data_IF_258470966869
#
_entry.id   IF_258470966869
#
_cell.length_a   1.000
_cell.length_b   1.000
_cell.length_c   1.000
_cell.angle_alpha   90.00
_cell.angle_beta   90.00
_cell.angle_gamma   90.00
#
_symmetry.space_group_name_H-M   'P 1'
#
loop_
_entity.id
_entity.type
_entity.pdbx_description
1 polymer ?
#
# COMPACT_ATOMS: atom_id res chain seq x y z
N UNK A 1 -15.79 16.58 -13.41
CA UNK A 1 -17.02 15.86 -12.76
C UNK A 1 -16.84 16.11 -11.38
N UNK A 2 -17.61 17.07 -10.82
CA UNK A 2 -17.85 18.12 -9.68
C UNK A 2 -17.79 16.99 -8.29
N UNK A 3 -18.49 16.03 -8.16
CA UNK A 3 -18.87 14.97 -7.36
C UNK A 3 -18.15 13.98 -6.57
N UNK A 4 -16.68 13.75 -7.24
CA UNK A 4 -15.27 13.14 -6.95
C UNK A 4 -14.71 13.96 -5.77
N UNK A 5 -14.99 15.42 -5.98
CA UNK A 5 -13.77 16.88 -5.15
C UNK A 5 -14.61 16.92 -4.26
N UNK A 6 -16.08 16.52 -3.90
CA UNK A 6 -16.39 16.43 -2.47
C UNK A 6 -16.23 15.20 -1.69
N UNK A 7 -15.84 14.32 -2.34
CA UNK A 7 -16.47 13.00 -0.89
C UNK A 7 -15.33 12.18 -1.50
N UNK A 8 -14.14 12.60 -2.35
CA UNK A 8 -13.24 11.48 -2.81
C UNK A 8 -12.76 10.56 -1.74
N UNK A 9 -12.25 11.14 -0.65
CA UNK A 9 -11.75 10.21 0.40
C UNK A 9 -12.69 8.51 0.90
N UNK A 10 -13.53 9.21 1.38
CA UNK A 10 -14.79 8.02 1.12
C UNK A 10 -14.92 7.21 -0.22
N UNK A 11 -15.56 7.82 -0.94
CA UNK A 11 -15.50 6.82 -2.13
C UNK A 11 -14.34 6.49 -2.55
N UNK A 12 -12.99 6.25 -2.37
CA UNK A 12 -11.71 5.36 -2.40
C UNK A 12 -11.66 4.23 -1.13
N UNK A 13 -12.27 5.26 -0.30
CA UNK A 13 -11.82 4.12 0.98
C UNK A 13 -13.30 2.62 0.29
N UNK A 14 -14.53 3.42 0.22
CA UNK A 14 -15.46 2.28 -0.75
C UNK A 14 -14.90 1.35 -1.36
N UNK A 15 -14.19 2.09 -2.45
CA UNK A 15 -13.34 1.14 -3.34
C UNK A 15 -12.98 -0.18 -3.24
N UNK A 16 -11.94 0.30 -2.01
CA UNK A 16 -11.07 -0.61 -1.59
C UNK A 16 -11.75 -1.62 -0.05
N UNK A 17 -12.49 -1.33 0.37
CA UNK A 17 -13.39 -2.30 1.27
C UNK A 17 -14.19 -2.93 0.35
N UNK A 18 -14.91 -2.22 -0.88
CA UNK A 18 -15.69 -3.23 -1.35
C UNK A 18 -15.05 -4.57 -1.96
N UNK A 19 -13.49 -4.19 -2.67
CA UNK A 19 -12.70 -4.78 -3.44
C UNK A 19 -12.16 -5.95 -2.31
N UNK A 20 -11.68 -5.94 -1.02
CA UNK A 20 -11.34 -6.50 -0.40
C UNK A 20 -12.33 -7.31 0.64
N UNK A 21 -13.55 -7.01 0.54
CA UNK A 21 -14.90 -8.12 0.72
C UNK A 21 -15.04 -8.86 -0.73
N UNK A 22 -14.63 -8.69 -1.51
CA UNK A 22 -15.46 -9.60 -2.75
C UNK A 22 -14.56 -10.52 -2.63
N UNK A 23 -15.01 -11.61 -3.60
CA UNK A 23 -14.16 -13.05 -3.72
C UNK A 23 -12.50 -13.15 -4.09
N UNK A 24 -12.30 -11.95 -4.45
CA UNK A 24 -10.89 -11.79 -5.04
C UNK A 24 -9.89 -11.76 -3.81
N UNK A 25 -10.54 -11.29 -2.51
CA UNK A 25 -9.58 -11.33 -1.19
C UNK A 25 -9.61 -12.93 -0.73
N UNK A 26 -8.96 -14.03 -1.16
CA UNK A 26 -8.27 -15.28 -0.90
C UNK A 26 -7.07 -15.70 -1.05
N UNK A 27 -7.12 -16.81 -0.18
CA UNK A 27 -5.95 -17.80 0.03
C UNK A 27 -5.71 -18.90 -0.86
N UNK A 28 -6.97 -19.14 -2.12
CA UNK A 28 -6.86 -20.39 -2.62
C UNK A 28 -6.92 -21.74 -2.35
N UNK A 29 -7.49 -21.87 -1.29
CA UNK A 29 -7.68 -23.36 -0.76
C UNK A 29 -8.79 -23.45 0.63
N UNK A 30 -9.08 -22.72 1.19
CA UNK A 30 -9.87 -22.75 2.15
C UNK A 30 -11.05 -22.12 1.70
N UNK A 31 -11.77 -21.93 0.11
CA UNK A 31 -12.99 -22.15 0.00
C UNK A 31 -13.00 -20.89 0.27
N UNK A 32 -14.24 -20.04 0.65
CA UNK A 32 -14.64 -18.23 1.01
C UNK A 32 -13.66 -17.60 1.75
N UNK A 33 -12.35 -18.46 2.54
CA UNK A 33 -12.08 -18.10 3.70
C UNK A 33 -10.82 -16.71 2.56
N UNK A 34 -11.04 -15.18 3.34
CA UNK A 34 -10.13 -14.15 2.68
C UNK A 34 -9.10 -14.43 3.47
N UNK A 35 -8.28 -13.92 2.70
CA UNK A 35 -6.26 -13.91 2.49
C UNK A 35 -6.44 -12.99 4.00
N UNK A 36 -7.18 -11.19 4.11
CA UNK A 36 -7.20 -10.17 4.46
C UNK A 36 -8.47 -10.23 5.23
N UNK A 37 -8.24 -9.17 6.86
CA UNK A 37 -9.53 -8.66 7.24
C UNK A 37 -9.88 -7.63 6.62
N UNK A 38 -10.98 -6.83 7.23
CA UNK A 38 -10.99 -5.40 6.91
C UNK A 38 -9.92 -4.37 6.81
N UNK A 39 -10.26 -3.89 5.86
CA UNK A 39 -8.72 -2.94 5.55
C UNK A 39 -8.74 -1.70 6.41
N UNK A 40 -7.60 -1.01 6.69
CA UNK A 40 -7.66 0.24 7.17
C UNK A 40 -7.04 1.36 6.23
N UNK A 41 -7.58 2.54 5.80
CA UNK A 41 -7.20 3.11 4.89
C UNK A 41 -7.03 4.77 5.31
N UNK A 42 -5.72 5.35 4.61
CA UNK A 42 -5.45 6.53 5.05
C UNK A 42 -4.68 7.14 3.69
N UNK A 43 -4.60 8.36 3.97
CA UNK A 43 -3.91 9.59 3.15
C UNK A 43 -2.94 10.36 3.46
N UNK A 44 -1.73 10.55 2.52
CA UNK A 44 -0.92 11.93 2.86
C UNK A 44 -1.16 12.35 1.20
N UNK A 45 -0.77 13.66 1.41
CA UNK A 45 0.01 14.72 0.79
C UNK A 45 0.81 14.44 0.04
N UNK A 46 0.99 14.29 -1.07
CA UNK A 46 2.52 13.81 -2.10
C UNK A 46 3.98 15.16 -2.00
N UNK A 47 3.26 16.28 -1.17
CA UNK A 47 3.85 17.24 -1.00
C UNK A 47 4.32 16.96 1.14
N UNK A 48 4.12 16.34 1.23
CA UNK A 48 4.43 15.15 2.95
C UNK A 48 5.63 15.15 2.70
N UNK A 49 6.01 16.21 4.00
CA UNK A 49 8.18 16.47 4.09
C UNK A 49 8.57 15.42 4.13
N UNK A 50 7.73 14.05 4.60
CA UNK A 50 8.11 12.65 5.02
C UNK A 50 8.69 12.25 3.59
N UNK A 51 8.37 12.07 2.59
CA UNK A 51 8.64 11.45 1.10
C UNK A 51 10.04 12.20 1.11
N UNK A 52 10.52 13.57 1.08
CA UNK A 52 11.80 14.13 0.55
C UNK A 52 12.99 13.68 2.06
N UNK A 53 12.26 13.83 3.02
CA UNK A 53 13.28 12.85 4.34
C UNK A 53 13.56 11.78 3.78
N UNK A 54 13.09 10.57 3.45
CA UNK A 54 13.31 9.49 3.03
C UNK A 54 14.41 8.90 2.05
N UNK A 55 14.23 10.28 0.56
CA UNK A 55 15.11 10.15 -0.18
C UNK A 55 16.73 10.91 0.31
N UNK A 56 16.72 11.76 1.18
CA UNK A 56 17.89 12.57 1.98
C UNK A 56 18.46 11.19 3.01
N UNK A 57 17.63 10.62 4.06
CA UNK A 57 17.77 9.38 4.29
C UNK A 57 18.39 8.38 4.11
N UNK A 58 17.63 7.74 3.38
CA UNK A 58 17.99 6.33 2.65
C UNK A 58 18.78 5.99 1.95
N UNK A 59 18.93 7.24 0.45
CA UNK A 59 19.42 7.12 -0.22
C UNK A 59 18.94 7.59 -1.30
N UNK A 60 19.79 8.43 -2.68
CA UNK A 60 18.84 9.06 -3.92
C UNK A 60 18.06 8.60 -4.72
N UNK A 61 18.69 7.62 -4.73
CA UNK A 61 17.71 6.61 -5.52
C UNK A 61 16.20 6.44 -4.96
N UNK A 62 16.00 6.83 -3.86
CA UNK A 62 14.40 6.70 -3.33
C UNK A 62 13.82 7.52 -4.29
N UNK A 63 12.46 7.22 -4.88
CA UNK A 63 11.61 7.72 -5.85
C UNK A 63 10.13 8.20 -5.09
N UNK A 64 10.25 9.84 -4.97
CA UNK A 64 9.04 10.74 -4.56
C UNK A 64 8.07 10.71 -5.60
N UNK A 65 6.50 10.61 -4.73
CA UNK A 65 5.03 10.53 -5.47
C UNK A 65 5.08 11.38 -6.38
N UNK A 66 5.42 12.59 -6.76
CA UNK A 66 5.65 13.06 -8.33
C UNK A 66 6.33 12.53 -9.25
N UNK A 67 7.54 12.22 -9.04
CA UNK A 67 8.62 11.43 -10.15
C UNK A 67 7.99 10.34 -10.24
N UNK A 68 6.94 9.71 -9.36
CA UNK A 68 5.87 8.39 -10.36
C UNK A 68 5.49 8.78 -10.92
N UNK A 69 4.31 9.96 -10.57
CA UNK A 69 3.21 10.49 -11.50
C UNK A 69 3.85 10.76 -12.58
N UNK A 70 4.87 12.08 -12.72
CA UNK A 70 6.07 12.15 -14.40
C UNK A 70 6.13 11.53 -14.47
N UNK A 71 6.79 10.31 -14.67
CA UNK A 71 7.25 9.07 -15.20
C UNK A 71 6.51 8.20 -15.64
N UNK A 72 5.10 8.11 -15.27
CA UNK A 72 3.54 7.60 -15.72
C UNK A 72 3.00 8.30 -16.57
N UNK A 73 2.67 9.21 -16.55
CA UNK A 73 2.23 10.26 -17.48
C UNK A 73 3.34 11.46 -18.45
N UNK A 74 4.18 10.75 -19.41
CA UNK A 74 4.88 11.80 -19.69
C UNK A 74 4.35 13.08 -20.81
N UNK A 75 4.56 14.53 -20.37
CA UNK A 75 4.31 15.08 -20.97
C UNK A 75 2.73 16.14 -20.31
N UNK A 76 2.41 15.90 -18.71
CA UNK A 76 1.47 16.13 -18.13
C UNK A 76 2.17 16.70 -17.08
N UNK A 77 1.80 17.89 -16.39
CA UNK A 77 2.62 18.53 -15.27
C UNK A 77 1.67 18.31 -14.10
N UNK A 78 2.34 17.90 -13.03
CA UNK A 78 1.79 17.62 -11.51
C UNK A 78 2.22 18.62 -10.53
N UNK A 79 1.80 18.91 -9.67
CA UNK A 79 2.39 19.65 -8.26
C UNK A 79 2.31 18.41 -7.30
N UNK A 80 3.29 18.57 -6.30
CA UNK A 80 3.05 17.54 -5.08
C UNK A 80 2.02 18.25 -4.27
N UNK A 81 1.77 18.98 -4.27
CA UNK A 81 0.71 19.35 -3.56
C UNK A 81 -1.17 18.89 -3.96
N UNK A 82 -0.99 19.10 -5.77
CA UNK A 82 -1.64 18.20 -5.96
C UNK A 82 -2.21 16.82 -5.79
N UNK A 83 -1.23 16.04 -5.48
CA UNK A 83 -1.68 14.35 -5.61
C UNK A 83 -1.44 13.80 -3.88
N UNK A 84 -1.97 13.10 -4.01
CA UNK A 84 -2.64 12.11 -3.22
C UNK A 84 -2.09 10.99 -2.94
N UNK A 85 -1.42 10.57 -1.71
CA UNK A 85 -0.89 8.86 -1.58
C UNK A 85 -2.20 8.59 -0.73
N UNK A 86 -2.41 7.60 -1.69
CA UNK A 86 -3.52 6.67 -0.73
C UNK A 86 -3.09 5.39 -0.34
N UNK A 87 -2.96 5.03 0.89
CA UNK A 87 -2.11 4.09 1.36
C UNK A 87 -3.22 3.31 2.60
N UNK A 88 -3.32 1.47 3.00
CA UNK A 88 -4.22 1.09 3.04
C UNK A 88 -3.38 -0.44 3.89
N UNK A 89 -3.81 -0.64 4.84
CA UNK A 89 -3.55 -1.94 5.99
C UNK A 89 -4.27 -2.53 5.55
N UNK A 90 -3.67 -4.06 5.25
CA UNK A 90 -4.41 -5.37 5.27
C UNK A 90 -4.18 -6.55 6.68
N UNK A 91 -4.94 -6.14 7.37
CA UNK A 91 -4.71 -7.22 8.59
C UNK A 91 -4.95 -8.44 8.06
N UNK A 92 -4.09 -9.60 8.82
CA UNK A 92 -4.31 -11.06 9.42
C UNK A 92 -5.60 -11.04 9.91
N UNK A 93 -6.52 -12.17 9.18
CA UNK A 93 -7.49 -12.68 9.69
C UNK A 93 -7.40 -13.73 11.21
N UNK A 94 -8.42 -13.77 11.74
CA UNK A 94 -8.21 -14.44 12.62
C UNK A 94 -7.93 -15.97 12.95
N UNK A 95 -7.95 -16.69 11.71
CA UNK A 95 -7.85 -17.80 11.24
C UNK A 95 -6.08 -18.32 11.50
N UNK A 96 -5.99 -16.93 10.46
CA UNK A 96 -4.59 -17.07 10.09
C UNK A 96 -3.56 -16.83 11.51
N UNK A 97 -3.97 -16.03 11.96
CA UNK A 97 -3.23 -15.60 13.50
C UNK A 97 -3.37 -16.26 14.75
N UNK A 98 -4.50 -17.86 14.45
CA UNK A 98 -5.05 -18.78 15.33
C UNK A 98 -3.73 -19.83 15.15
N UNK A 99 -3.35 -19.83 13.78
CA UNK A 99 -2.46 -21.03 13.28
C UNK A 99 -1.13 -20.80 13.69
N UNK A 100 -1.13 -19.49 13.15
CA UNK A 100 0.38 -18.97 13.68
C UNK A 100 0.87 -18.57 14.71
N UNK A 101 -0.12 -18.88 16.06
CA UNK A 101 0.34 -19.20 17.42
C UNK A 101 0.79 -20.35 17.98
N UNK A 102 0.11 -21.28 17.13
CA UNK A 102 0.43 -22.99 17.48
C UNK A 102 1.98 -22.80 17.13
N UNK A 103 2.33 -22.32 15.66
CA UNK A 103 3.80 -23.00 15.44
C UNK A 103 4.86 -22.29 16.57
N UNK A 104 6.02 -22.87 16.25
CA UNK A 104 6.73 -22.68 17.09
C UNK A 104 8.47 -22.88 16.35
N UNK A 105 8.51 -23.47 15.04
CA UNK A 105 9.37 -23.40 14.72
C UNK A 105 9.16 -22.75 12.82
N UNK A 106 8.35 -22.87 12.15
CA UNK A 106 7.89 -22.49 11.21
C UNK A 106 7.07 -21.99 10.74
N UNK A 107 6.45 -20.94 10.06
CA UNK A 107 5.36 -20.17 9.95
C UNK A 107 3.92 -21.58 9.80
N UNK A 108 2.71 -20.96 10.29
CA UNK A 108 1.45 -21.55 9.36
C UNK A 108 1.05 -22.02 7.98
N UNK A 109 0.44 -22.59 7.54
CA UNK A 109 0.22 -22.77 5.90
C UNK A 109 -0.10 -21.32 5.48
N UNK A 110 -1.51 -21.01 6.47
CA UNK A 110 -1.81 -19.60 6.25
C UNK A 110 -1.13 -18.91 6.11
N UNK A 111 0.00 -18.71 6.94
CA UNK A 111 0.64 -17.29 7.42
C UNK A 111 1.87 -17.33 5.81
N UNK A 112 2.50 -18.64 5.30
CA UNK A 112 3.35 -18.91 4.32
C UNK A 112 2.46 -18.01 2.90
N UNK A 113 0.99 -18.48 2.84
CA UNK A 113 0.28 -18.71 1.64
C UNK A 113 0.08 -17.19 1.66
N UNK A 114 -0.35 -16.33 3.07
CA UNK A 114 -0.51 -14.75 2.91
C UNK A 114 0.44 -13.66 2.52
N UNK A 115 2.30 -14.41 2.46
CA UNK A 115 3.20 -13.69 1.80
C UNK A 115 3.17 -13.91 0.11
N UNK A 116 2.76 -14.87 -0.21
CA UNK A 116 2.42 -15.27 -1.71
C UNK A 116 0.91 -14.73 -2.20
N UNK A 117 0.23 -15.90 -1.49
CA UNK A 117 -1.10 -15.89 -2.52
C UNK A 117 -1.80 -13.75 -1.85
N UNK A 118 -1.72 -13.81 -0.28
CA UNK A 118 -2.07 -12.39 -0.26
C UNK A 118 -1.62 -11.01 -0.94
N UNK A 119 -0.26 -11.60 -1.17
CA UNK A 119 0.52 -10.52 -2.10
C UNK A 119 -0.09 -10.33 -3.94
N UNK A 120 -0.90 -11.44 -4.60
CA UNK A 120 -1.56 -11.27 -5.25
C UNK A 120 -2.69 -10.69 -4.67
N UNK A 121 -3.43 -10.51 -3.91
CA UNK A 121 -4.78 -9.82 -3.65
C UNK A 121 -4.43 -8.53 -3.36
N UNK A 122 -2.90 -8.26 -3.02
CA UNK A 122 -2.67 -6.97 -2.90
C UNK A 122 -2.61 -6.22 -4.37
N UNK A 123 -1.78 -6.84 -5.16
CA UNK A 123 -1.28 -6.45 -7.05
C UNK A 123 -3.06 -6.18 -7.13
N UNK A 124 -3.63 -7.21 -7.12
CA UNK A 124 -5.05 -6.99 -7.55
C UNK A 124 -5.30 -5.46 -7.12
N UNK A 125 -5.54 -5.35 -6.03
CA UNK A 125 -6.12 -4.24 -5.46
C UNK A 125 -5.23 -3.14 -5.49
N UNK A 126 -4.30 -2.62 -6.09
CA UNK A 126 -3.36 -1.97 -6.55
C UNK A 126 -4.01 -1.49 -7.97
N UNK A 127 -4.17 -2.41 -8.98
CA UNK A 127 -4.36 -3.04 -9.89
C UNK A 127 -6.02 -2.25 -10.09
N UNK A 128 -6.54 -2.64 -9.59
CA UNK A 128 -8.02 -2.34 -9.19
C UNK A 128 -8.88 -0.56 -8.73
N UNK A 129 -7.83 -0.46 -7.70
CA UNK A 129 -8.25 1.08 -7.15
C UNK A 129 -7.38 2.39 -8.20
N UNK A 130 -6.58 1.92 -9.23
CA UNK A 130 -5.57 2.78 -10.27
C UNK A 130 -6.56 2.50 -11.54
N UNK A 131 -6.99 1.40 -11.61
CA UNK A 131 -8.68 1.46 -12.96
C UNK A 131 -10.21 1.89 -12.52
N UNK A 132 -9.88 1.82 -11.75
CA UNK A 132 -11.23 2.97 -10.84
C UNK A 132 -11.22 4.43 -10.95
N UNK A 133 -9.82 4.66 -10.39
CA UNK A 133 -9.27 5.87 -10.62
C UNK A 133 -9.49 6.91 -11.91
N UNK A 134 -8.87 5.84 -12.92
CA UNK A 134 -8.52 6.28 -14.39
C UNK A 134 -10.06 6.58 -15.30
N UNK A 135 -10.91 5.40 -14.50
CA UNK A 135 -12.19 5.49 -15.15
C UNK A 135 -13.49 7.32 -14.86
N UNK A 136 -12.57 7.40 -14.05
CA UNK A 136 -13.15 8.53 -12.99
C UNK A 136 -12.81 9.90 -14.36
N UNK A 137 -11.44 9.69 -14.89
CA UNK A 137 -10.53 10.66 -15.81
C UNK A 137 -9.34 11.46 -14.31
N UNK A 138 -9.33 10.27 -13.42
CA UNK A 138 -8.04 10.74 -12.60
C UNK A 138 -6.95 9.91 -12.84
N UNK A 139 -5.28 10.27 -13.30
CA UNK A 139 -4.20 10.05 -13.14
C UNK A 139 -3.56 9.38 -11.99
N UNK A 140 -3.77 8.30 -11.85
CA UNK A 140 -2.97 6.94 -10.90
C UNK A 140 -2.13 6.19 -11.21
N UNK A 141 -0.55 5.70 -10.32
CA UNK A 141 -0.04 4.87 -10.78
C UNK A 141 -0.01 4.62 -9.05
N UNK A 142 -0.07 3.33 -9.20
CA UNK A 142 0.43 2.00 -7.79
C UNK A 142 2.22 2.14 -8.11
N UNK A 143 2.93 2.75 -7.10
CA UNK A 143 4.47 2.26 -7.26
C UNK A 143 4.78 1.20 -7.11
N UNK A 144 4.23 0.40 -6.50
CA UNK A 144 4.83 -1.18 -6.43
C UNK A 144 4.87 -2.08 -8.00
N UNK A 145 4.24 -1.30 -8.53
CA UNK A 145 3.75 -1.70 -10.12
C UNK A 145 4.44 -1.42 -11.24
N UNK A 146 5.10 -0.16 -10.76
CA UNK A 146 5.71 0.86 -11.81
C UNK A 146 7.10 0.59 -11.85
N UNK A 147 7.58 0.56 -13.39
CA UNK A 147 9.08 0.47 -14.08
C UNK A 147 10.39 0.92 -12.78
N UNK A 148 9.78 2.02 -12.42
CA UNK A 148 10.71 2.85 -11.64
C UNK A 148 11.18 1.80 -9.98
N UNK A 149 10.06 0.58 -9.59
CA UNK A 149 10.08 0.08 -8.38
C UNK A 149 11.44 -0.84 -8.71
N UNK A 150 12.22 -0.73 -7.45
CA UNK A 150 13.39 -2.30 -7.40
C UNK A 150 13.57 -1.56 -6.30
N UNK A 151 14.84 -3.27 -5.88
CA UNK A 151 15.30 -3.26 -5.46
C UNK A 151 16.41 -2.23 -5.38
N UNK A 152 17.06 -2.02 -3.86
CA UNK A 152 18.44 -1.35 -3.72
C UNK A 152 18.90 -1.35 -2.72
N UNK A 153 19.83 -1.08 -2.53
CA UNK A 153 21.14 -0.92 -1.16
C UNK A 153 21.02 0.55 -0.51
N UNK A 154 20.90 0.78 0.30
CA UNK A 154 21.04 2.15 1.27
C UNK A 154 22.23 1.56 2.03
N UNK A 155 23.19 2.44 2.44
CA UNK A 155 24.46 2.85 3.04
C UNK A 155 24.17 2.36 4.65
N UNK A 156 23.38 3.15 4.84
CA UNK A 156 22.55 3.49 6.35
C UNK A 156 22.30 2.60 6.73
N UNK A 157 21.16 1.70 6.06
CA UNK A 157 20.10 0.55 6.08
C UNK A 157 20.04 -1.16 5.23
N UNK A 158 21.29 -1.18 4.32
CA UNK A 158 21.73 -2.06 3.79
C UNK A 158 20.15 -2.00 2.84
N UNK A 159 19.54 -3.34 2.98
CA UNK A 159 18.23 -3.46 1.90
C UNK A 159 16.76 -2.95 1.92
N UNK A 160 17.25 -1.85 0.82
CA UNK A 160 16.03 -1.04 0.84
C UNK A 160 14.98 -1.26 -0.64
N UNK A 161 14.39 -0.44 -1.33
CA UNK A 161 13.79 -0.19 -2.37
C UNK A 161 13.62 1.30 -2.72
N UNK A 162 13.43 1.75 -4.01
CA UNK A 162 13.17 2.36 -4.41
C UNK A 162 11.43 3.29 -3.91
N UNK A 163 10.81 2.48 -3.24
CA UNK A 163 10.17 2.84 -2.90
C UNK A 163 9.37 1.89 -1.68
N UNK A 164 8.78 2.28 -0.34
CA UNK A 164 8.42 1.36 0.53
C UNK A 164 6.96 1.95 0.77
N UNK A 165 5.81 1.00 1.08
CA UNK A 165 4.35 0.85 1.51
C UNK A 165 4.61 1.15 3.23
N UNK A 166 5.52 0.74 3.68
CA UNK A 166 5.35 0.84 5.11
C UNK A 166 5.99 2.29 5.77
N UNK A 167 6.88 3.03 4.31
CA UNK A 167 6.58 4.86 4.76
C UNK A 167 5.79 5.47 4.10
N UNK A 168 4.58 4.64 3.16
CA UNK A 168 3.91 5.38 2.90
C UNK A 168 2.67 5.43 3.90
N UNK A 169 2.19 4.13 4.31
CA UNK A 169 1.56 3.79 5.57
C UNK A 169 1.82 4.96 6.36
N UNK A 170 3.10 5.45 6.88
CA UNK A 170 3.43 6.21 7.85
C UNK A 170 3.08 7.77 7.57
N UNK A 171 3.16 8.21 6.32
CA UNK A 171 3.13 9.77 6.20
C UNK A 171 1.61 9.82 6.06
N UNK A 172 0.92 8.25 5.65
CA UNK A 172 -0.70 8.40 5.94
C UNK A 172 -1.59 8.36 7.05
N UNK A 173 -0.37 8.35 8.38
CA UNK A 173 -1.41 8.06 10.01
C UNK A 173 -1.61 6.66 9.98
N UNK A 174 -1.19 5.83 9.29
CA UNK A 174 -1.83 4.33 9.25
C UNK A 174 -0.42 3.57 10.69
N UNK A 175 0.04 4.14 11.63
CA UNK A 175 0.39 3.63 13.12
C UNK A 175 2.46 4.04 13.06
N UNK A 176 2.90 3.13 13.71
CA UNK A 176 4.55 3.85 13.74
C UNK A 176 5.33 2.94 13.86
N UNK A 177 6.96 2.73 13.58
CA UNK A 177 7.78 2.01 13.24
C UNK A 177 7.85 1.22 14.95
N UNK A 178 7.89 0.59 15.37
CA UNK A 178 8.98 -0.34 16.67
C UNK A 178 10.40 -0.78 16.64
N UNK A 179 10.74 -0.84 17.56
CA UNK A 179 12.07 -1.41 17.70
C UNK A 179 12.53 -2.55 17.01
N UNK A 180 11.73 -3.18 15.75
CA UNK A 180 12.02 -4.77 15.25
C UNK A 180 11.70 -4.03 13.87
N UNK A 181 12.02 -2.52 13.55
CA UNK A 181 11.71 -2.35 12.09
C UNK A 181 10.65 -2.50 11.71
N UNK A 182 9.28 -3.39 12.87
CA UNK A 182 7.63 -4.16 12.55
C UNK A 182 6.80 -2.82 12.44
N UNK A 183 5.87 -2.21 11.60
CA UNK A 183 4.90 -1.66 11.34
C UNK A 183 3.62 -2.25 12.88
N UNK A 184 3.55 -1.18 13.92
CA UNK A 184 2.32 -1.04 14.55
C UNK A 184 1.44 -0.06 14.53
N UNK A 185 -0.10 -0.95 14.07
CA UNK A 185 -0.75 -0.05 13.61
C UNK A 185 -2.22 -0.01 14.85
N UNK A 186 -3.24 0.48 14.53
CA UNK A 186 -4.47 0.24 15.77
C UNK A 186 -5.17 -1.47 15.30
N UNK A 187 -4.69 -1.74 14.47
CA UNK A 187 -5.06 -3.07 14.27
C UNK A 187 -4.06 -4.65 14.27
N UNK A 188 -3.04 -3.98 14.83
CA UNK A 188 -1.84 -4.78 15.74
C UNK A 188 -0.83 -4.96 14.28
N UNK A 189 0.44 -5.33 14.30
CA UNK A 189 1.51 -5.75 13.70
C UNK A 189 1.65 -6.87 11.87
N UNK A 190 0.53 -7.85 12.60
CA UNK A 190 0.02 -8.79 11.58
C UNK A 190 -0.18 -8.21 10.26
N UNK A 191 0.01 -7.75 9.65
CA UNK A 191 -0.24 -6.88 8.29
C UNK A 191 0.18 -6.94 7.21
N UNK A 192 -0.88 -6.87 6.15
CA UNK A 192 0.32 -6.01 5.14
C UNK A 192 0.17 -4.63 4.42
N UNK A 193 1.03 -4.14 3.83
CA UNK A 193 0.65 -2.57 3.23
C UNK A 193 0.08 -2.48 1.83
N UNK A 194 -0.36 -1.28 1.52
CA UNK A 194 -0.55 -1.06 0.14
C UNK A 194 -0.43 0.48 -0.24
N UNK A 195 -0.13 0.87 -1.71
CA UNK A 195 -0.37 2.03 -2.11
C UNK A 195 -0.27 2.54 -3.34
N UNK A 196 -1.28 3.55 -3.62
CA UNK A 196 -1.45 4.17 -4.74
C UNK A 196 -0.99 5.88 -4.40
N UNK A 197 -0.89 6.23 -5.91
CA UNK A 197 -0.44 7.96 -5.84
C UNK A 197 -1.22 8.22 -6.70
N UNK A 198 -1.89 9.07 -6.81
CA UNK A 198 -3.10 9.77 -7.49
C UNK A 198 -3.38 11.01 -7.54
N UNK A 199 -3.69 12.03 -8.33
CA UNK A 199 -4.12 13.19 -9.01
C UNK A 199 -5.54 13.76 -8.32
N UNK A 200 -5.89 13.94 -7.23
CA UNK A 200 -7.12 13.53 -6.49
C UNK A 200 -6.93 14.64 -5.27
#
# INVERSE_FOLDING_TARGET
>A
MPYLRSNAAAWITGVIKDFVASPENTLEKWGEEPAWAEPLVGFSSGADRLYQFYKEDIGPFYVTPIEFMSDAFPGKSFTAEGLTVISWILPQTDATKRDQRKETHFPSERWARSRIIGEKVNVKLRSHLVERLRNEGVEAVAPMLSPLWKPATSEKYANASTWSERHAAYAAGLGTFGLSDGRITPVGKAMRTGSVVANV
#
